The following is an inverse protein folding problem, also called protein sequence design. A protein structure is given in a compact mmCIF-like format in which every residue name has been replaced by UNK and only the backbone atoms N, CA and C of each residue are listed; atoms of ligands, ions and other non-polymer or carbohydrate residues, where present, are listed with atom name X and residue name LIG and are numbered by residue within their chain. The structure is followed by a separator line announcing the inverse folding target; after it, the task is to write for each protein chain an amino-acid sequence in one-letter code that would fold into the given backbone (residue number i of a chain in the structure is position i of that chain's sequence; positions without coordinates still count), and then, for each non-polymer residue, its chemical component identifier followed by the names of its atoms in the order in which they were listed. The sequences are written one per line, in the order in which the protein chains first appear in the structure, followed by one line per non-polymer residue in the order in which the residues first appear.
data_IF_933546751870
#
_entry.id   IF_933546751870
#
_cell.length_a   1.000
_cell.length_b   1.000
_cell.length_c   1.000
_cell.angle_alpha   90.00
_cell.angle_beta   90.00
_cell.angle_gamma   90.00
#
_symmetry.space_group_name_H-M   'P 1'
#
loop_
_entity.id
_entity.type
_entity.pdbx_description
1 polymer ?
#
# COMPACT_ATOMS: atom_id res chain seq x y z
N UNK A 1 -7.66 69.02 -31.00
CA UNK A 1 -8.56 67.83 -29.69
C UNK A 1 -8.58 66.47 -30.17
N UNK A 2 -7.91 65.89 -29.43
CA UNK A 2 -7.20 64.53 -29.25
C UNK A 2 -8.35 63.23 -28.91
N UNK A 3 -9.00 62.43 -29.79
CA UNK A 3 -9.58 61.21 -29.35
C UNK A 3 -8.58 60.16 -28.84
N UNK A 4 -8.94 59.82 -27.71
CA UNK A 4 -8.26 58.73 -27.33
C UNK A 4 -9.41 57.51 -27.12
N UNK A 5 -9.04 56.83 -27.91
CA UNK A 5 -9.75 55.06 -28.09
C UNK A 5 -9.27 54.18 -27.04
N UNK A 6 -9.39 53.97 -25.41
CA UNK A 6 -8.97 53.16 -24.62
C UNK A 6 -9.67 51.60 -25.11
N UNK A 7 -8.22 50.75 -25.61
CA UNK A 7 -8.24 49.35 -25.74
C UNK A 7 -8.54 48.96 -24.53
N UNK A 8 -9.98 47.84 -24.53
CA UNK A 8 -10.35 46.89 -23.72
C UNK A 8 -9.05 45.80 -23.90
N UNK A 9 -8.19 45.59 -22.62
CA UNK A 9 -7.90 44.21 -23.18
C UNK A 9 -8.20 42.82 -22.29
N UNK A 10 -8.93 42.18 -22.90
CA UNK A 10 -9.32 40.49 -22.08
C UNK A 10 -8.71 39.76 -22.07
N UNK A 11 -8.01 39.88 -20.86
CA UNK A 11 -6.78 38.69 -20.36
C UNK A 11 -8.00 37.08 -20.02
N UNK A 12 -7.50 36.50 -21.09
CA UNK A 12 -8.11 35.13 -21.03
C UNK A 12 -7.14 34.47 -19.86
N UNK A 13 -7.65 34.46 -19.17
CA UNK A 13 -7.24 33.85 -18.04
C UNK A 13 -6.65 31.80 -18.61
N UNK A 14 -5.64 31.56 -19.30
CA UNK A 14 -5.27 30.10 -19.11
C UNK A 14 -5.34 29.61 -17.86
N UNK A 15 -6.72 28.95 -18.16
CA UNK A 15 -6.54 28.07 -17.07
C UNK A 15 -6.13 26.74 -16.98
N UNK A 16 -4.71 26.88 -16.03
CA UNK A 16 -4.17 25.76 -15.80
C UNK A 16 -5.05 24.35 -15.73
N UNK A 17 -4.85 23.10 -15.75
CA UNK A 17 -5.90 21.91 -15.78
C UNK A 17 -5.16 21.57 -14.41
N UNK A 18 -5.78 22.24 -13.63
CA UNK A 18 -6.00 21.10 -11.92
C UNK A 18 -5.30 19.71 -12.38
N UNK A 19 -3.84 19.10 -12.27
CA UNK A 19 -3.47 18.31 -12.24
C UNK A 19 -4.63 17.65 -11.37
N UNK A 20 -5.35 16.43 -11.36
CA UNK A 20 -5.63 15.39 -10.51
C UNK A 20 -5.23 14.96 -10.04
N UNK A 21 -4.77 14.30 -8.44
CA UNK A 21 -4.00 13.84 -7.58
C UNK A 21 -3.61 12.50 -7.87
N UNK A 22 -2.67 12.08 -8.15
CA UNK A 22 -1.95 10.59 -8.81
C UNK A 22 -1.70 9.84 -7.94
N UNK A 23 -2.15 8.28 -7.91
CA UNK A 23 -1.86 7.32 -6.67
C UNK A 23 -0.62 6.66 -7.67
N UNK A 24 0.90 7.12 -7.82
CA UNK A 24 1.72 6.10 -8.14
C UNK A 24 2.57 5.33 -7.77
N UNK A 25 2.05 4.94 -6.55
CA UNK A 25 2.94 3.69 -5.69
C UNK A 25 1.85 3.73 -4.18
N UNK A 26 2.30 2.49 -3.60
CA UNK A 26 1.94 2.02 -2.10
C UNK A 26 1.28 3.47 -1.13
N UNK A 27 -0.03 3.34 -1.03
CA UNK A 27 -0.22 4.22 -0.29
C UNK A 27 -0.41 5.18 -0.45
N UNK A 28 -0.55 5.73 -1.61
CA UNK A 28 -0.83 6.97 -2.44
C UNK A 28 1.13 7.84 -2.63
N UNK A 29 1.33 9.14 -3.09
CA UNK A 29 2.22 9.72 -3.76
C UNK A 29 3.37 10.12 -2.12
N UNK A 30 3.08 10.06 -1.03
CA UNK A 30 3.95 9.91 0.19
C UNK A 30 4.03 8.44 0.93
N UNK A 31 3.44 7.70 0.55
CA UNK A 31 2.68 6.56 1.35
C UNK A 31 2.39 6.29 2.56
N UNK A 32 1.22 7.42 2.77
CA UNK A 32 0.74 7.65 3.92
C UNK A 32 -0.54 7.18 3.98
N UNK A 33 -1.13 6.90 3.05
CA UNK A 33 -2.96 6.76 3.04
C UNK A 33 -3.65 7.74 2.95
N UNK A 34 -3.32 8.91 2.16
CA UNK A 34 -4.02 10.37 2.71
C UNK A 34 -4.39 10.67 0.95
N UNK A 35 -5.61 10.43 0.88
CA UNK A 35 -6.18 11.30 -0.75
C UNK A 35 -6.50 12.65 -0.46
N UNK A 36 -5.65 13.86 -1.09
CA UNK A 36 -5.31 15.04 -1.06
C UNK A 36 -6.33 15.84 -2.26
N UNK A 37 -6.70 14.71 -3.42
CA UNK A 37 -7.73 15.79 -4.41
C UNK A 37 -8.80 15.97 -3.84
N UNK A 38 -9.84 17.20 -4.27
CA UNK A 38 -10.27 17.92 -3.29
C UNK A 38 -11.86 17.63 -4.45
N UNK A 39 -13.22 18.07 -4.11
CA UNK A 39 -14.78 18.11 -4.70
C UNK A 39 -15.10 16.73 -4.87
N UNK A 40 -14.75 15.82 -3.79
CA UNK A 40 -14.98 14.59 -3.31
C UNK A 40 -16.52 14.48 -2.51
N UNK A 41 -17.00 13.79 -3.06
CA UNK A 41 -18.79 13.26 -2.90
C UNK A 41 -18.35 12.84 -0.54
N UNK A 42 -19.04 13.65 -0.29
CA UNK A 42 -19.58 13.19 1.59
C UNK A 42 -20.55 12.30 1.86
N UNK A 43 -21.14 12.04 0.80
CA UNK A 43 -21.75 10.63 1.46
C UNK A 43 -21.82 9.91 -0.12
N UNK A 44 -21.78 8.64 0.04
CA UNK A 44 -21.87 7.67 -1.13
C UNK A 44 -23.40 7.56 -1.72
N UNK A 45 -23.35 7.96 -2.93
CA UNK A 45 -24.83 7.40 -3.53
C UNK A 45 -25.21 5.99 -3.09
N UNK A 46 -26.69 5.71 -3.28
CA UNK A 46 -26.80 4.03 -2.84
C UNK A 46 -26.32 3.25 -4.10
N UNK A 47 -26.28 3.60 -5.14
CA UNK A 47 -25.51 2.57 -6.33
C UNK A 47 -24.27 3.73 -6.96
N UNK A 48 -23.07 3.32 -6.22
CA UNK A 48 -22.06 3.72 -7.24
C UNK A 48 -21.94 3.80 -8.32
N UNK A 49 -21.23 4.59 -9.09
CA UNK A 49 -21.26 5.36 -10.26
C UNK A 49 -19.71 4.76 -10.64
N UNK A 50 -20.09 3.43 -11.25
CA UNK A 50 -19.02 2.69 -12.12
C UNK A 50 -18.74 3.40 -13.32
N UNK A 51 -17.54 3.56 -13.44
CA UNK A 51 -16.92 4.24 -14.81
C UNK A 51 -16.77 3.15 -15.77
N UNK A 52 -16.18 1.91 -15.21
CA UNK A 52 -15.49 0.86 -16.08
C UNK A 52 -15.08 -0.97 -15.07
N UNK A 53 -15.36 -1.54 -15.75
CA UNK A 53 -14.31 -2.93 -15.38
C UNK A 53 -13.78 -3.69 -16.45
N UNK A 54 -12.71 -4.18 -15.87
CA UNK A 54 -11.58 -5.11 -16.47
C UNK A 54 -11.31 -6.59 -15.88
N UNK A 55 -11.69 -7.73 -16.70
CA UNK A 55 -11.58 -8.91 -16.23
C UNK A 55 -9.98 -9.36 -15.59
N UNK A 56 -9.67 -9.08 -14.44
CA UNK A 56 -8.42 -9.35 -14.34
C UNK A 56 -7.97 -11.07 -13.75
N UNK A 57 -6.74 -11.58 -13.50
CA UNK A 57 -6.14 -12.80 -12.72
C UNK A 57 -6.28 -12.27 -11.11
N UNK A 58 -5.69 -13.17 -10.41
CA UNK A 58 -5.67 -13.55 -9.00
C UNK A 58 -4.77 -12.58 -8.61
N UNK A 59 -4.66 -11.82 -7.41
CA UNK A 59 -3.29 -11.18 -6.62
C UNK A 59 -3.50 -10.11 -5.33
N UNK A 60 -2.77 -9.55 -4.76
CA UNK A 60 -3.45 -9.04 -3.72
C UNK A 60 -2.66 -7.49 -3.54
N UNK A 61 -1.52 -7.18 -4.62
CA UNK A 61 -1.27 -6.11 -4.88
C UNK A 61 -2.76 -4.72 -5.36
N UNK A 62 -2.52 -3.48 -4.76
CA UNK A 62 -2.91 -2.51 -4.96
C UNK A 62 -2.93 -2.10 -6.56
N UNK A 63 -3.93 -1.60 -7.40
CA UNK A 63 -2.75 -0.67 -8.78
C UNK A 63 -2.47 0.40 -7.92
N UNK A 64 -1.61 0.75 -9.02
CA UNK A 64 -1.29 2.65 -8.68
C UNK A 64 -1.46 3.08 -9.84
N UNK A 65 -2.62 4.48 -9.88
CA UNK A 65 -2.86 5.14 -11.09
C UNK A 65 -1.43 6.31 -11.08
N UNK A 66 -0.72 6.78 -12.43
CA UNK A 66 -0.49 7.49 -13.02
C UNK A 66 0.11 8.22 -13.74
N UNK A 67 -0.78 9.63 -14.24
CA UNK A 67 -0.45 10.20 -15.68
C UNK A 67 -1.33 9.86 -16.59
N UNK A 68 -3.16 9.31 -16.10
CA UNK A 68 -3.87 8.49 -16.60
C UNK A 68 -3.78 7.30 -17.04
N UNK A 69 -3.05 6.85 -16.15
CA UNK A 69 -2.83 5.17 -16.63
C UNK A 69 -3.02 4.70 -14.99
N UNK A 70 -3.45 3.11 -14.92
CA UNK A 70 -3.41 2.38 -13.99
C UNK A 70 -2.61 1.34 -14.24
N UNK A 71 -1.76 0.96 -13.32
CA UNK A 71 -0.73 0.14 -13.46
C UNK A 71 -1.13 -1.24 -12.33
N UNK A 72 -1.41 -2.22 -12.82
CA UNK A 72 -2.15 -3.55 -11.83
C UNK A 72 -1.28 -4.77 -12.05
N UNK A 73 -1.35 -5.89 -11.01
CA UNK A 73 -0.70 -6.90 -11.19
C UNK A 73 -1.36 -7.74 -11.24
N UNK A 74 -1.17 -9.35 -11.56
CA UNK A 74 -2.23 -10.35 -11.90
C UNK A 74 -1.00 -12.21 -11.82
N UNK A 75 -1.59 -12.88 -11.67
CA UNK A 75 -1.26 -13.66 -11.64
C UNK A 75 -2.59 -14.59 -12.92
N UNK A 76 -1.98 -15.37 -13.79
CA UNK A 76 -2.60 -16.17 -14.77
C UNK A 76 -2.52 -17.99 -14.16
N UNK A 77 -3.15 -18.56 -13.81
CA UNK A 77 -2.79 -20.30 -13.81
C UNK A 77 -2.65 -21.17 -15.56
N UNK A 78 -1.71 -22.24 -15.46
CA UNK A 78 -1.82 -22.81 -16.80
C UNK A 78 -3.19 -23.49 -16.70
N UNK A 79 -3.45 -23.97 -17.60
CA UNK A 79 -4.44 -24.64 -17.99
C UNK A 79 -4.68 -26.15 -17.13
N UNK A 80 -5.77 -26.42 -16.24
CA UNK A 80 -5.84 -27.63 -15.46
C UNK A 80 -5.15 -27.65 -13.93
N UNK A 81 -4.54 -25.84 -13.95
CA UNK A 81 -3.95 -25.78 -12.77
C UNK A 81 -4.88 -24.91 -11.98
N UNK A 82 -5.15 -25.34 -10.74
CA UNK A 82 -5.97 -24.66 -9.39
C UNK A 82 -4.90 -24.50 -8.44
N UNK A 83 -5.61 -23.02 -7.40
CA UNK A 83 -5.36 -22.68 -6.12
C UNK A 83 -5.69 -23.99 -4.94
N UNK A 84 -4.53 -24.35 -3.90
CA UNK A 84 -4.80 -25.00 -3.39
C UNK A 84 -6.45 -24.65 -2.49
N UNK A 85 -6.96 -25.67 -1.77
CA UNK A 85 -8.22 -25.17 -0.83
C UNK A 85 -7.77 -24.74 0.39
N UNK A 86 -6.91 -25.31 1.18
CA UNK A 86 -6.05 -24.92 1.80
C UNK A 86 -4.85 -24.09 1.34
N UNK A 87 -5.26 -22.60 2.01
CA UNK A 87 -3.93 -21.23 1.66
C UNK A 87 -2.88 -21.41 2.37
N UNK A 88 -2.56 -22.51 3.65
CA UNK A 88 -1.10 -22.83 3.94
C UNK A 88 -0.89 -24.19 3.20
N UNK A 89 -1.12 -24.49 1.94
CA UNK A 89 -0.52 -25.53 1.61
C UNK A 89 0.46 -25.24 0.39
N UNK A 90 1.69 -25.77 0.53
CA UNK A 90 2.82 -25.48 -0.62
C UNK A 90 3.01 -26.54 -1.88
N UNK A 91 2.55 -26.03 -3.30
CA UNK A 91 3.43 -27.13 -4.07
C UNK A 91 2.97 -26.59 -5.21
N UNK A 92 3.80 -26.77 -6.07
CA UNK A 92 4.57 -26.23 -7.07
C UNK A 92 3.39 -26.02 -8.11
N UNK A 93 3.05 -24.95 -8.16
CA UNK A 93 1.59 -24.64 -9.69
C UNK A 93 2.33 -23.77 -10.35
N UNK A 94 2.31 -23.90 -11.39
CA UNK A 94 2.35 -23.28 -12.90
C UNK A 94 1.68 -22.22 -13.35
N UNK A 95 2.11 -21.31 -13.89
CA UNK A 95 1.43 -20.12 -14.21
C UNK A 95 2.36 -18.65 -15.08
N UNK A 96 1.64 -18.25 -15.15
CA UNK A 96 2.71 -16.45 -15.83
C UNK A 96 2.43 -15.26 -14.45
N UNK A 97 3.30 -14.86 -14.02
CA UNK A 97 2.52 -12.92 -13.59
C UNK A 97 2.61 -12.14 -14.51
N UNK A 98 1.78 -11.29 -14.59
CA UNK A 98 1.49 -9.87 -15.72
C UNK A 98 1.71 -8.43 -14.83
N UNK A 99 2.60 -7.28 -15.94
CA UNK A 99 1.77 -6.12 -14.92
C UNK A 99 0.88 -6.07 -16.59
N UNK A 100 0.26 -4.75 -15.95
CA UNK A 100 -0.67 -4.71 -16.64
C UNK A 100 -1.15 -3.15 -16.52
N UNK A 101 -1.25 -2.46 -17.55
CA UNK A 101 -1.60 -1.16 -18.03
C UNK A 101 -2.46 -0.57 -18.75
N UNK A 102 -3.44 -0.23 -18.21
CA UNK A 102 -4.88 0.17 -18.28
C UNK A 102 -5.27 1.84 -18.66
N UNK A 103 -5.70 2.49 -19.71
CA UNK A 103 -6.58 3.83 -19.28
C UNK A 103 -7.07 4.15 -18.38
N UNK A 104 -6.91 5.16 -17.56
CA UNK A 104 -7.72 4.96 -16.43
C UNK A 104 -9.13 5.37 -16.53
N UNK A 105 -9.25 6.52 -17.70
CA UNK A 105 -10.89 7.11 -18.12
C UNK A 105 -11.81 5.93 -18.46
N UNK A 106 -10.84 5.04 -19.46
CA UNK A 106 -11.52 4.03 -20.11
C UNK A 106 -11.54 2.44 -19.64
N UNK A 107 -10.49 2.07 -18.73
CA UNK A 107 -10.43 0.61 -18.59
C UNK A 107 -9.68 0.00 -19.64
N UNK A 108 -9.48 0.66 -21.11
CA UNK A 108 -8.99 -0.30 -22.09
C UNK A 108 -7.56 -0.44 -21.59
N UNK A 109 -7.74 -2.02 -22.05
CA UNK A 109 -5.80 -1.86 -22.03
C UNK A 109 -4.73 -1.65 -23.38
N UNK A 110 -3.77 -1.17 -22.39
CA UNK A 110 -2.66 -0.03 -22.79
C UNK A 110 -1.50 -1.03 -23.47
N UNK A 111 -1.10 -1.84 -22.21
CA UNK A 111 -0.09 -3.03 -22.76
C UNK A 111 0.05 -4.01 -21.58
N UNK A 112 0.64 -5.18 -21.58
CA UNK A 112 0.48 -6.29 -21.10
C UNK A 112 1.95 -6.57 -21.07
N UNK A 113 2.81 -6.84 -20.08
CA UNK A 113 3.84 -7.40 -19.82
C UNK A 113 3.64 -8.49 -19.03
N UNK A 114 4.52 -9.69 -19.74
CA UNK A 114 3.64 -11.40 -19.35
C UNK A 114 5.28 -12.08 -18.91
N UNK A 115 5.19 -13.04 -18.08
CA UNK A 115 6.42 -13.62 -17.95
C UNK A 115 6.01 -15.10 -16.69
N UNK A 116 6.53 -16.07 -17.31
CA UNK A 116 6.39 -17.35 -16.39
C UNK A 116 6.51 -17.29 -15.21
N UNK A 117 5.84 -17.74 -14.55
CA UNK A 117 6.29 -17.62 -12.90
C UNK A 117 5.59 -18.89 -12.42
N UNK A 118 6.65 -19.55 -11.35
CA UNK A 118 5.62 -21.32 -10.96
C UNK A 118 5.96 -20.46 -9.67
N UNK A 119 4.49 -20.71 -9.19
CA UNK A 119 4.52 -20.57 -7.37
C UNK A 119 5.19 -21.47 -6.71
N UNK A 120 5.64 -21.68 -5.15
CA UNK A 120 5.93 -22.65 -4.61
C UNK A 120 5.93 -21.98 -2.98
N UNK A 121 4.57 -21.17 -2.38
CA UNK A 121 4.52 -20.12 -1.00
C UNK A 121 2.76 -20.49 -1.02
N UNK A 122 2.82 -20.07 0.25
CA UNK A 122 1.32 -20.40 0.64
C UNK A 122 0.64 -18.62 0.37
N UNK A 123 -0.72 -18.86 0.20
CA UNK A 123 -1.85 -17.90 0.03
C UNK A 123 -1.42 -17.86 -1.68
N UNK A 124 -1.31 -18.58 -2.73
CA UNK A 124 -0.65 -18.46 -3.70
C UNK A 124 -1.55 -18.06 -4.94
N UNK A 125 -2.40 -16.84 -4.21
CA UNK A 125 -3.47 -16.38 -5.81
C UNK A 125 -2.85 -15.48 -6.46
N UNK A 126 -1.65 -14.32 -6.19
CA UNK A 126 -0.91 -13.83 -6.90
C UNK A 126 -0.01 -12.81 -6.74
N UNK A 127 0.29 -11.70 -7.03
CA UNK A 127 1.57 -10.94 -6.63
C UNK A 127 0.76 -9.98 -5.69
N UNK A 128 1.57 -9.43 -4.59
CA UNK A 128 1.76 -8.75 -3.55
C UNK A 128 2.17 -7.12 -3.59
N UNK A 129 2.84 -7.21 -4.17
CA UNK A 129 3.63 -5.76 -4.25
C UNK A 129 2.93 -4.79 -5.01
N UNK A 130 2.11 -3.60 -4.74
CA UNK A 130 1.75 -2.23 -5.70
C UNK A 130 2.88 -1.99 -6.81
N UNK A 131 2.74 -2.05 -7.42
CA UNK A 131 3.63 -0.96 -8.62
C UNK A 131 4.26 0.34 -8.03
N UNK A 132 5.07 0.32 -8.12
CA UNK A 132 5.77 2.00 -8.18
C UNK A 132 5.95 2.46 -9.26
N UNK A 133 5.26 3.74 -10.36
CA UNK A 133 5.42 4.66 -10.77
C UNK A 133 6.11 6.04 -10.59
N UNK A 134 7.69 6.03 -11.26
CA UNK A 134 7.87 7.24 -11.44
C UNK A 134 8.95 7.96 -12.41
N UNK A 135 8.94 8.76 -12.84
CA UNK A 135 10.06 9.10 -14.12
C UNK A 135 9.37 8.69 -15.77
N UNK A 136 8.36 8.24 -15.51
CA UNK A 136 7.91 7.42 -16.96
C UNK A 136 8.54 6.30 -16.96
N UNK A 137 8.84 5.57 -15.95
CA UNK A 137 9.10 3.87 -15.46
C UNK A 137 7.78 3.30 -14.56
N UNK A 138 7.83 2.77 -14.73
CA UNK A 138 7.34 0.94 -14.05
C UNK A 138 8.00 0.18 -13.34
N UNK A 139 8.05 0.18 -11.58
CA UNK A 139 9.13 -0.74 -10.78
C UNK A 139 7.51 -1.66 -10.60
N UNK A 140 7.92 -3.08 -10.81
CA UNK A 140 7.40 -4.25 -10.49
C UNK A 140 8.14 -5.31 -9.63
N UNK A 141 7.69 -5.63 -8.52
CA UNK A 141 8.35 -6.54 -7.96
C UNK A 141 7.31 -7.68 -7.86
N UNK A 142 7.43 -9.06 -8.53
CA UNK A 142 6.66 -10.48 -8.55
C UNK A 142 6.55 -11.23 -7.16
N UNK A 143 5.43 -11.83 -7.14
CA UNK A 143 5.54 -12.85 -6.03
C UNK A 143 6.63 -13.25 -5.32
N UNK A 144 7.49 -14.18 -6.54
CA UNK A 144 8.67 -15.34 -6.46
C UNK A 144 9.57 -14.34 -6.68
N UNK A 145 10.00 -13.02 -6.60
CA UNK A 145 11.13 -12.27 -6.59
C UNK A 145 11.67 -12.12 -8.32
N UNK A 146 10.66 -11.94 -8.60
CA UNK A 146 10.73 -10.85 -10.25
C UNK A 146 10.82 -9.55 -10.19
N UNK A 147 11.82 -8.62 -10.15
CA UNK A 147 12.00 -7.24 -10.12
C UNK A 147 12.33 -6.96 -11.55
N UNK A 148 11.30 -6.11 -11.89
CA UNK A 148 11.26 -5.42 -13.68
C UNK A 148 11.63 -3.71 -13.32
N UNK A 149 11.95 -3.12 -14.22
CA UNK A 149 11.77 -1.94 -14.75
C UNK A 149 11.30 -2.20 -16.27
N UNK A 150 9.82 -1.48 -16.26
CA UNK A 150 9.25 -1.12 -17.28
C UNK A 150 8.83 0.16 -17.61
N UNK A 151 9.20 0.26 -19.08
CA UNK A 151 8.60 1.79 -19.72
C UNK A 151 7.19 2.34 -19.47
N UNK A 152 6.75 2.99 -19.11
CA UNK A 152 5.62 3.21 -18.75
C UNK A 152 4.32 3.27 -19.84
N UNK A 153 5.07 3.83 -20.99
CA UNK A 153 3.87 3.97 -21.86
C UNK A 153 4.00 2.64 -22.92
N UNK A 154 4.88 2.41 -23.51
CA UNK A 154 5.25 0.83 -24.22
C UNK A 154 5.11 -0.56 -22.90
N UNK A 155 5.36 -0.63 -22.15
CA UNK A 155 5.28 -1.65 -21.26
C UNK A 155 6.63 -2.84 -21.57
N UNK A 156 7.74 -2.10 -22.44
CA UNK A 156 8.62 -2.67 -22.51
C UNK A 156 9.48 -3.17 -21.46
N UNK A 157 10.52 -3.91 -21.30
CA UNK A 157 11.54 -4.10 -20.02
C UNK A 157 12.79 -3.04 -20.39
N UNK A 158 12.99 -2.25 -19.24
CA UNK A 158 14.23 -1.36 -19.56
C UNK A 158 15.48 -2.10 -18.60
N UNK A 159 15.11 -3.02 -17.61
CA UNK A 159 16.15 -4.46 -16.92
C UNK A 159 14.88 -5.06 -16.27
N UNK A 160 15.80 -6.15 -16.01
CA UNK A 160 14.53 -6.77 -15.08
C UNK A 160 15.71 -7.45 -13.93
N UNK A 161 15.32 -8.14 -13.08
CA UNK A 161 16.33 -8.86 -12.07
C UNK A 161 15.56 -9.78 -11.28
N UNK A 162 16.28 -11.01 -11.29
CA UNK A 162 15.80 -12.62 -10.35
C UNK A 162 16.78 -12.58 -8.93
N UNK A 163 15.87 -11.59 -7.59
CA UNK A 163 16.16 -11.81 -6.64
C UNK A 163 16.88 -12.38 -5.97
N UNK A 164 16.27 -13.81 -5.65
CA UNK A 164 17.22 -15.06 -5.90
C UNK A 164 18.39 -15.34 -6.03
N UNK A 165 18.18 -15.09 -7.66
CA UNK A 165 19.57 -15.89 -8.50
C UNK A 165 20.85 -14.67 -8.09
N UNK A 166 19.98 -13.50 -8.29
CA UNK A 166 21.42 -12.69 -8.48
C UNK A 166 21.42 -11.36 -7.27
N UNK A 167 20.71 -11.39 -6.15
CA UNK A 167 20.94 -10.90 -5.15
C UNK A 167 20.99 -11.31 -3.80
N UNK A 168 21.01 -12.63 -4.15
CA UNK A 168 21.05 -13.83 -3.12
C UNK A 168 19.98 -13.62 -2.06
N UNK A 169 19.00 -13.14 -2.39
CA UNK A 169 17.51 -13.21 -1.95
C UNK A 169 17.13 -14.53 -1.67
N UNK A 170 16.32 -14.51 -0.71
CA UNK A 170 15.28 -15.46 0.02
C UNK A 170 13.74 -15.51 -0.23
N UNK A 171 13.04 -16.56 0.15
CA UNK A 171 11.53 -16.33 -0.24
C UNK A 171 11.07 -16.82 1.00
N UNK A 172 9.55 -15.66 1.59
CA UNK A 172 9.26 -16.41 2.39
C UNK A 172 7.71 -16.91 2.61
N UNK A 173 7.01 -17.40 3.43
CA UNK A 173 6.46 -18.19 3.22
C UNK A 173 5.14 -17.73 2.45
N UNK A 174 5.08 -16.38 2.65
CA UNK A 174 4.37 -15.80 1.26
C UNK A 174 4.51 -14.95 0.33
N UNK A 175 5.83 -15.30 0.08
CA UNK A 175 6.51 -14.59 -1.13
C UNK A 175 6.95 -12.81 -1.12
N UNK A 176 7.10 -12.38 -1.82
CA UNK A 176 7.83 -11.01 -1.87
C UNK A 176 6.39 -10.18 -1.69
N UNK A 177 6.01 -8.97 -0.93
CA UNK A 177 5.04 -7.99 -0.73
C UNK A 177 5.35 -7.01 -0.99
N UNK A 178 6.68 -6.29 -0.43
CA UNK A 178 6.81 -5.15 -0.35
C UNK A 178 6.92 -4.19 -1.32
N UNK A 179 6.53 -3.10 -1.63
CA UNK A 179 6.41 -2.58 -2.61
C UNK A 179 7.95 -1.40 -2.93
N UNK A 180 8.72 -1.76 -3.85
CA UNK A 180 9.66 -0.79 -4.33
C UNK A 180 9.67 0.53 -4.07
N UNK A 181 10.42 1.38 -3.20
CA UNK A 181 10.90 2.60 -3.30
C UNK A 181 11.34 2.94 -3.85
N UNK A 182 10.74 4.30 -4.41
CA UNK A 182 12.16 5.45 -5.66
C UNK A 182 12.40 6.66 -4.66
N UNK A 183 13.87 7.10 -4.31
CA UNK A 183 14.04 8.09 -3.83
C UNK A 183 15.16 8.77 -4.68
N UNK A 184 15.18 9.39 -5.51
CA UNK A 184 16.44 10.24 -6.38
C UNK A 184 16.29 9.25 -7.47
N UNK A 185 17.62 8.85 -7.96
CA UNK A 185 18.36 7.69 -8.78
C UNK A 185 18.10 6.18 -8.07
N UNK A 186 17.61 6.27 -6.71
CA UNK A 186 17.70 4.89 -6.49
C UNK A 186 16.34 4.16 -6.12
N UNK A 187 16.56 3.09 -6.02
CA UNK A 187 15.02 1.90 -5.94
C UNK A 187 15.75 1.18 -4.95
N UNK A 188 14.68 1.08 -3.88
CA UNK A 188 14.98 0.44 -2.71
C UNK A 188 14.19 -1.01 -3.08
N UNK A 189 14.53 -1.93 -2.51
CA UNK A 189 13.71 -3.20 -2.15
C UNK A 189 14.34 -3.93 -1.17
N UNK A 190 13.64 -5.01 -0.65
CA UNK A 190 13.59 -5.64 0.29
C UNK A 190 13.73 -6.63 -0.46
N UNK A 191 15.05 -7.87 -0.49
CA UNK A 191 15.10 -8.59 -0.97
C UNK A 191 15.45 -9.20 -0.43
N UNK A 192 15.65 -9.80 1.04
CA UNK A 192 15.74 -10.66 2.36
C UNK A 192 16.91 -11.47 1.73
N UNK A 193 17.42 -12.73 2.84
CA UNK A 193 18.15 -13.24 2.62
C UNK A 193 19.96 -12.68 3.28
N UNK A 194 20.88 -13.72 3.30
CA UNK A 194 22.21 -13.32 3.89
C UNK A 194 23.17 -12.57 2.82
N UNK A 195 24.06 -11.72 3.51
CA UNK A 195 25.23 -10.67 2.97
C UNK A 195 24.65 -9.07 2.66
N UNK A 196 23.89 -8.98 3.78
CA UNK A 196 23.34 -7.86 3.58
C UNK A 196 22.10 -7.52 2.78
N UNK A 197 21.56 -8.87 2.02
CA UNK A 197 20.48 -8.13 1.02
C UNK A 197 19.15 -8.09 1.45
N UNK A 198 19.27 -8.41 2.88
CA UNK A 198 17.60 -7.82 3.66
C UNK A 198 17.00 -6.36 3.06
N UNK A 199 17.97 -5.34 2.63
CA UNK A 199 17.37 -4.53 1.87
C UNK A 199 18.66 -3.72 0.78
N UNK A 200 18.06 -3.57 -0.05
CA UNK A 200 19.12 -3.32 -1.29
C UNK A 200 18.76 -2.41 -2.04
N UNK A 201 19.73 -1.21 -2.28
CA UNK A 201 19.45 0.17 -3.48
C UNK A 201 20.39 -0.08 -4.67
N UNK A 202 19.11 -0.29 -5.71
CA UNK A 202 19.37 -0.24 -7.11
C UNK A 202 19.09 1.14 -7.31
N UNK A 203 20.46 1.28 -9.12
CA UNK A 203 19.95 2.42 -9.70
C UNK A 203 19.18 2.52 -10.29
N UNK A 204 17.97 2.98 -10.35
CA UNK A 204 16.70 3.21 -10.84
C UNK A 204 16.55 3.38 -12.11
N UNK A 205 17.72 3.23 -12.97
CA UNK A 205 17.63 3.38 -14.53
C UNK A 205 18.22 2.08 -14.98
N UNK A 206 19.47 1.47 -14.62
CA UNK A 206 19.94 0.23 -15.06
C UNK A 206 19.98 -1.05 -14.11
N UNK A 207 19.04 -0.75 -12.69
CA UNK A 207 18.98 -1.90 -12.08
C UNK A 207 20.32 -2.50 -11.22
N UNK A 208 21.59 -1.79 -11.88
CA UNK A 208 22.96 -2.34 -10.92
C UNK A 208 22.71 -1.50 -9.64
N UNK A 209 23.33 -2.66 -8.54
CA UNK A 209 23.27 -2.35 -7.31
C UNK A 209 24.14 -1.06 -6.49
N UNK A 210 23.91 -0.59 -5.85
CA UNK A 210 24.84 0.63 -4.98
C UNK A 210 25.12 0.20 -4.21
N UNK A 211 24.31 -0.31 -3.10
CA UNK A 211 24.45 -1.20 -2.06
C UNK A 211 23.37 -1.58 -1.52
N UNK A 212 24.01 -2.71 -0.62
CA UNK A 212 22.89 -3.39 0.48
C UNK A 212 23.47 -3.71 1.50
N UNK A 213 22.42 -3.50 2.61
CA UNK A 213 22.55 -3.23 3.95
C UNK A 213 21.35 -4.53 4.76
N UNK A 214 21.84 -4.78 5.97
CA UNK A 214 20.91 -4.99 7.12
C UNK A 214 20.62 -7.06 6.88
N UNK A 215 21.54 -7.84 7.34
CA UNK A 215 20.99 -9.72 7.45
C UNK A 215 19.78 -9.64 8.15
N UNK A 216 19.17 -10.85 7.53
CA UNK A 216 18.05 -10.92 7.72
C UNK A 216 17.29 -12.44 7.79
N UNK A 217 17.31 -13.36 8.38
CA UNK A 217 16.64 -14.68 8.36
C UNK A 217 15.21 -14.72 8.11
N UNK A 218 14.33 -13.56 8.30
CA UNK A 218 13.49 -13.38 7.38
C UNK A 218 13.18 -12.46 7.36
N UNK A 219 12.74 -11.65 6.15
CA UNK A 219 13.07 -10.04 5.58
C UNK A 219 11.54 -9.39 5.80
N UNK A 220 10.06 -10.06 6.38
CA UNK A 220 8.87 -9.38 6.67
C UNK A 220 8.25 -8.99 5.43
N UNK A 221 7.20 -8.11 5.43
CA UNK A 221 6.57 -7.48 4.51
C UNK A 221 6.02 -6.23 4.20
N UNK A 222 6.87 -5.30 5.15
CA UNK A 222 6.25 -3.83 5.15
C UNK A 222 7.33 -3.36 3.89
N UNK A 223 6.16 -2.58 3.32
CA UNK A 223 7.66 -1.26 2.14
C UNK A 223 8.24 -0.42 3.25
N UNK A 224 9.63 -0.49 2.45
CA UNK A 224 10.01 1.11 3.18
C UNK A 224 9.38 2.10 3.31
N UNK A 225 10.06 3.04 4.05
CA UNK A 225 9.58 4.25 4.32
C UNK A 225 10.63 5.55 4.03
N UNK A 226 10.49 6.73 3.36
CA UNK A 226 11.70 7.17 3.33
C UNK A 226 10.33 8.48 4.62
N UNK A 227 11.80 9.30 5.99
CA UNK A 227 10.95 10.33 6.22
C UNK A 227 12.26 11.15 6.98
N UNK A 228 11.61 12.52 6.94
CA UNK A 228 12.89 13.53 7.56
C UNK A 228 12.45 13.90 9.11
N UNK A 229 13.45 13.81 9.54
CA UNK A 229 13.71 14.66 11.12
C UNK A 229 14.22 15.53 11.32
N UNK A 230 14.30 16.83 10.80
CA UNK A 230 14.85 18.29 10.52
C UNK A 230 15.34 18.14 9.31
N UNK A 231 16.92 18.49 9.38
CA UNK A 231 17.66 18.01 8.09
C UNK A 231 18.06 16.82 7.76
N UNK A 232 17.45 16.20 8.47
CA UNK A 232 17.85 14.62 8.38
C UNK A 232 17.36 13.19 7.73
N UNK A 233 17.53 13.78 6.54
CA UNK A 233 16.64 12.51 5.60
C UNK A 233 17.37 11.06 6.05
N UNK A 234 15.86 10.14 6.50
CA UNK A 234 16.19 8.46 6.91
C UNK A 234 15.42 7.82 5.76
N UNK A 235 16.23 6.54 5.50
CA UNK A 235 15.31 5.31 5.11
C UNK A 235 15.14 4.57 6.24
N UNK A 236 13.80 4.47 6.37
CA UNK A 236 13.47 3.22 7.69
C UNK A 236 12.54 1.55 6.77
N UNK A 237 13.13 1.21 7.71
CA UNK A 237 13.43 -0.02 7.10
C UNK A 237 12.93 -1.18 8.26
N UNK A 238 11.27 -1.65 8.48
CA UNK A 238 11.33 -2.74 9.36
C UNK A 238 11.25 -4.37 9.08
N UNK A 239 12.36 -4.83 9.72
CA UNK A 239 12.19 -6.19 9.46
C UNK A 239 11.90 -6.90 10.59
N UNK A 240 11.53 -8.11 10.18
CA UNK A 240 11.00 -9.10 11.89
C UNK A 240 11.99 -9.11 13.03
N UNK A 241 13.83 -8.76 13.29
CA UNK A 241 14.49 -8.09 14.30
C UNK A 241 14.63 -7.04 15.10
N UNK A 242 14.34 -5.76 13.94
CA UNK A 242 14.14 -4.44 14.56
C UNK A 242 13.88 -3.03 13.84
N UNK A 243 13.45 -2.27 14.24
CA UNK A 243 12.83 -1.15 13.32
C UNK A 243 14.41 -0.32 13.26
N UNK A 244 14.83 -0.58 11.37
CA UNK A 244 16.14 0.16 11.42
C UNK A 244 15.98 1.85 10.45
N UNK A 245 17.01 2.32 10.65
CA UNK A 245 16.86 4.06 9.82
C UNK A 245 18.33 3.67 9.29
N UNK A 246 18.58 4.05 7.78
CA UNK A 246 19.86 3.95 7.00
C UNK A 246 19.71 4.82 6.50
N UNK A 247 20.90 5.44 5.91
CA UNK A 247 21.48 6.59 5.19
C UNK A 247 20.82 6.22 3.69
N UNK A 248 20.09 7.00 3.12
CA UNK A 248 19.86 6.77 1.77
C UNK A 248 20.48 6.33 0.63
N UNK A 249 22.12 7.22 0.50
CA UNK A 249 22.98 6.97 -0.02
C UNK A 249 23.73 6.00 0.14
N UNK A 250 24.22 5.58 1.25
CA UNK A 250 25.27 4.91 1.54
C UNK A 250 24.41 3.37 1.93
N UNK A 251 23.45 3.13 2.28
CA UNK A 251 22.67 2.17 3.31
C UNK A 251 23.45 1.82 4.33
N UNK A 252 24.23 2.78 5.35
CA UNK A 252 24.74 2.72 6.85
C UNK A 252 23.52 2.75 7.70
N UNK A 253 23.79 1.73 8.45
CA UNK A 253 22.68 2.04 9.60
C UNK A 253 22.85 3.19 10.90
N UNK A 254 21.95 4.08 10.38
CA UNK A 254 22.27 5.59 11.43
C UNK A 254 21.84 5.04 12.79
N UNK A 255 20.51 4.42 12.98
CA UNK A 255 20.05 3.47 14.12
C UNK A 255 19.84 2.60 14.13
N UNK A 256 19.27 1.48 15.15
CA UNK A 256 18.57 0.32 15.37
C UNK A 256 17.70 0.40 16.66
N UNK A 257 16.35 -0.14 16.33
CA UNK A 257 15.67 -0.37 18.19
C UNK A 257 15.02 -1.93 17.87
N UNK A 258 15.54 -2.70 18.67
CA UNK A 258 15.14 -4.01 18.39
C UNK A 258 13.80 -4.48 19.00
N UNK A 259 13.07 -5.13 18.12
CA UNK A 259 11.64 -5.53 18.18
C UNK A 259 11.55 -7.04 17.65
N UNK A 260 12.22 -7.94 17.78
CA UNK A 260 11.85 -9.50 17.90
C UNK A 260 10.83 -9.93 17.85
N UNK A 261 9.84 -10.00 16.17
CA UNK A 261 8.85 -10.31 16.18
C UNK A 261 8.68 -11.88 16.00
N UNK A 262 7.27 -12.27 16.23
CA UNK A 262 6.83 -13.97 16.20
C UNK A 262 6.65 -13.63 15.34
N UNK A 263 7.06 -14.78 14.47
CA UNK A 263 6.51 -15.27 12.64
C UNK A 263 7.03 -14.57 12.01
N UNK A 264 8.13 -13.53 11.80
CA UNK A 264 7.94 -12.79 10.58
C UNK A 264 7.36 -11.64 10.64
N UNK A 265 6.35 -11.13 11.27
CA UNK A 265 5.06 -10.47 10.40
C UNK A 265 5.05 -9.54 11.01
N UNK A 266 6.74 -8.40 10.22
CA UNK A 266 6.28 -6.91 9.74
C UNK A 266 5.33 -6.54 8.80
N UNK A 267 4.47 -6.54 8.79
CA UNK A 267 3.20 -6.46 7.95
C UNK A 267 3.03 -4.92 7.55
N UNK A 268 2.37 -4.40 8.43
CA UNK A 268 2.02 -2.79 8.43
C UNK A 268 3.12 -1.88 8.24
N UNK A 269 2.80 -0.89 7.37
CA UNK A 269 4.12 0.15 7.00
C UNK A 269 3.96 0.85 8.18
N UNK A 270 5.37 1.22 8.57
CA UNK A 270 5.57 2.21 9.82
C UNK A 270 4.93 3.42 9.73
N UNK A 271 4.67 4.32 10.39
CA UNK A 271 3.39 5.43 9.91
C UNK A 271 4.57 6.74 11.23
N UNK A 272 4.62 7.44 10.59
CA UNK A 272 5.33 8.69 10.99
C UNK A 272 4.26 10.23 11.32
N UNK A 273 4.55 10.66 12.83
CA UNK A 273 3.88 11.54 13.07
C UNK A 273 5.12 12.71 12.72
N UNK A 274 5.33 13.72 11.64
CA UNK A 274 6.10 14.94 11.43
C UNK A 274 6.34 15.84 12.81
N UNK A 275 5.58 15.93 12.86
CA UNK A 275 4.91 17.41 13.98
C UNK A 275 6.01 16.75 15.67
N UNK A 276 5.48 15.66 15.87
CA UNK A 276 6.06 15.23 17.13
C UNK A 276 7.21 14.20 16.70
N UNK A 277 7.61 14.05 15.55
CA UNK A 277 8.78 12.82 15.24
C UNK A 277 8.62 11.65 16.11
N UNK A 278 7.32 11.22 15.75
CA UNK A 278 6.84 9.66 16.48
C UNK A 278 6.99 8.66 15.19
N UNK A 279 7.14 7.30 15.24
CA UNK A 279 7.26 6.64 14.45
C UNK A 279 6.67 5.12 15.31
N UNK A 280 5.40 4.90 14.65
CA UNK A 280 4.44 3.54 14.89
C UNK A 280 5.01 2.76 14.56
N UNK A 281 5.08 1.21 15.13
CA UNK A 281 4.79 0.24 14.18
C UNK A 281 3.98 -0.49 14.89
N UNK A 282 3.56 -1.74 14.17
CA UNK A 282 2.71 -2.79 14.96
C UNK A 282 2.72 -3.81 14.05
N UNK A 283 2.37 -5.05 14.93
CA UNK A 283 2.68 -6.34 14.16
C UNK A 283 1.73 -7.56 15.47
N UNK A 284 1.31 -8.48 14.51
CA UNK A 284 0.24 -9.24 14.61
C UNK A 284 0.18 -9.80 16.09
N UNK A 285 1.17 -10.25 16.75
CA UNK A 285 1.44 -11.09 18.21
C UNK A 285 2.07 -9.99 18.81
N UNK A 286 2.96 -9.22 18.69
CA UNK A 286 3.75 -8.37 19.45
C UNK A 286 3.10 -7.05 20.01
N UNK A 287 2.34 -7.22 19.46
CA UNK A 287 1.42 -5.33 19.63
C UNK A 287 2.30 -3.99 19.04
N UNK A 288 1.74 -2.84 19.80
CA UNK A 288 2.46 -1.72 19.08
C UNK A 288 4.11 -1.48 19.44
N UNK A 289 4.46 -0.32 18.90
CA UNK A 289 5.64 0.31 18.95
C UNK A 289 5.91 1.92 19.27
N UNK A 290 6.23 2.38 19.80
CA UNK A 290 6.21 3.87 19.58
C UNK A 290 7.66 4.20 19.91
N UNK A 291 8.31 4.94 18.83
CA UNK A 291 9.56 5.60 18.89
C UNK A 291 9.58 7.04 18.76
N UNK A 292 10.25 7.93 19.37
CA UNK A 292 10.61 9.22 19.48
C UNK A 292 12.15 9.58 18.70
N UNK A 293 12.07 9.98 17.37
CA UNK A 293 12.83 10.22 16.64
C UNK A 293 13.76 11.37 17.11
N UNK A 294 14.91 11.38 17.25
CA UNK A 294 15.73 12.64 17.04
C UNK A 294 15.48 13.72 16.07
N UNK A 295 16.36 15.02 16.31
CA UNK A 295 15.65 16.08 15.74
C UNK A 295 16.92 16.18 15.10
N UNK A 296 17.17 16.22 13.76
CA UNK A 296 18.41 16.69 12.63
C UNK A 296 19.62 15.68 12.81
N UNK A 297 19.86 14.55 14.31
CA UNK A 297 20.58 14.04 14.21
C UNK A 297 20.11 12.54 14.27
N UNK A 298 20.91 11.75 14.21
CA UNK A 298 20.62 9.55 14.35
C UNK A 298 20.33 9.57 15.67
N UNK A 299 18.92 8.77 15.93
CA UNK A 299 18.58 8.43 16.94
C UNK A 299 17.35 7.90 17.29
N UNK A 300 17.23 7.21 18.16
CA UNK A 300 15.64 6.72 18.31
C UNK A 300 15.48 6.32 19.64
N UNK A 301 14.41 6.76 20.76
CA UNK A 301 14.07 6.43 21.96
C UNK A 301 12.67 5.35 21.71
N UNK A 302 12.81 4.45 22.78
CA UNK A 302 11.36 4.11 23.04
C UNK A 302 10.25 5.29 23.96
N UNK A 303 9.02 5.49 23.25
CA UNK A 303 8.54 6.19 24.13
C UNK A 303 7.42 5.36 24.64
N UNK A 304 6.87 3.94 24.25
CA UNK A 304 6.15 3.10 24.96
C UNK A 304 6.30 1.94 24.05
N UNK A 305 5.90 0.61 24.66
CA UNK A 305 5.79 -0.58 23.78
C UNK A 305 4.18 -1.69 24.65
N UNK A 306 3.95 -1.75 23.55
CA UNK A 306 2.92 -3.31 23.78
C UNK A 306 3.46 -4.51 24.58
N UNK A 307 2.76 -4.80 25.42
CA UNK A 307 3.44 -5.90 27.04
C UNK A 307 2.90 -7.55 26.42
N UNK A 308 1.76 -7.60 25.30
CA UNK A 308 1.11 -8.65 24.89
C UNK A 308 2.48 -9.08 23.64
N UNK A 309 1.94 -10.94 23.35
CA UNK A 309 2.62 -11.34 22.60
C UNK A 309 1.41 -12.28 21.81
N UNK A 310 -0.01 -11.85 22.19
CA UNK A 310 -1.49 -12.79 21.58
C UNK A 310 -2.02 -12.17 20.90
N UNK A 311 -2.03 -12.82 19.81
CA UNK A 311 -3.50 -12.35 18.60
C UNK A 311 -4.68 -12.18 19.73
N UNK A 312 -5.07 -12.63 20.96
CA UNK A 312 -6.02 -13.02 20.87
C UNK A 312 -6.21 -11.76 22.55
N UNK A 313 -5.08 -12.29 23.60
CA UNK A 313 -5.11 -11.29 24.60
C UNK A 313 -3.86 -9.79 24.84
N UNK A 314 -4.92 -9.20 23.46
CA UNK A 314 -4.15 -7.54 22.83
C UNK A 314 -4.15 -6.52 23.70
N UNK A 315 -2.93 -6.09 23.88
CA UNK A 315 -2.84 -4.51 25.35
C UNK A 315 -2.91 -3.48 24.52
N UNK A 316 -2.82 -3.66 23.15
CA UNK A 316 -3.38 -2.28 22.24
C UNK A 316 -3.15 -2.49 20.91
N UNK A 317 -2.47 -1.84 19.66
CA UNK A 317 -3.34 -2.07 18.39
C UNK A 317 -2.18 -3.43 17.94
N UNK A 318 -2.83 -4.74 17.78
CA UNK A 318 -2.11 -5.83 16.92
C UNK A 318 -2.46 -6.10 15.71
N UNK A 319 -2.08 -4.90 14.51
CA UNK A 319 -2.52 -4.95 13.26
C UNK A 319 -2.03 -5.90 12.55
N UNK A 320 -2.33 -6.85 11.80
CA UNK A 320 -1.77 -7.69 10.73
C UNK A 320 -1.72 -7.52 9.07
N UNK A 321 -2.71 -7.10 9.14
CA UNK A 321 -2.73 -6.44 7.42
C UNK A 321 -3.03 -5.38 7.31
N UNK A 322 -3.81 -4.20 8.21
CA UNK A 322 -3.97 -3.18 8.70
C UNK A 322 -2.89 -2.34 8.72
N UNK A 323 -2.43 -1.19 7.92
CA UNK A 323 -1.91 -0.48 8.07
C UNK A 323 -2.31 0.96 8.77
N UNK A 324 -2.21 1.05 10.13
CA UNK A 324 -2.82 2.51 10.30
C UNK A 324 -2.62 3.60 10.03
N UNK A 325 -3.66 4.44 10.65
CA UNK A 325 -3.55 5.82 10.87
C UNK A 325 -3.63 6.77 10.99
N UNK A 326 -2.64 7.94 11.44
CA UNK A 326 -2.38 8.46 12.72
C UNK A 326 -3.08 10.21 12.32
N UNK A 327 -3.99 10.55 13.21
CA UNK A 327 -4.74 12.13 13.03
C UNK A 327 -5.22 12.62 14.37
N UNK A 328 -4.82 13.92 14.51
CA UNK A 328 -5.11 14.32 15.75
C UNK A 328 -4.96 13.66 17.00
N UNK A 329 -3.52 13.38 17.08
CA UNK A 329 -2.48 12.79 18.34
C UNK A 329 -3.67 11.33 18.77
N UNK A 330 -3.60 10.52 17.66
CA UNK A 330 -4.51 9.24 18.29
C UNK A 330 -4.29 8.57 16.85
N UNK A 331 -4.17 6.86 16.92
CA UNK A 331 -4.01 6.05 16.06
C UNK A 331 -5.58 5.12 15.64
N UNK A 332 -5.72 5.26 14.72
CA UNK A 332 -6.93 4.16 14.03
C UNK A 332 -6.36 3.05 13.50
N UNK A 333 -6.76 1.61 13.65
CA UNK A 333 -5.97 0.60 13.30
C UNK A 333 -7.00 -0.50 13.36
N UNK A 334 -7.21 -1.82 12.70
CA UNK A 334 -8.17 -2.33 12.98
C UNK A 334 -6.97 -3.69 13.38
N UNK A 335 -7.61 -4.53 14.18
CA UNK A 335 -6.54 -5.57 15.32
C UNK A 335 -7.23 -6.73 14.93
N UNK A 336 -6.53 -7.96 15.42
CA UNK A 336 -6.23 -9.08 15.19
C UNK A 336 -7.71 -9.54 14.95
N UNK A 337 -8.77 -9.26 15.18
CA UNK A 337 -9.78 -9.87 15.16
C UNK A 337 -11.24 -9.07 14.49
N UNK A 338 -10.83 -8.26 14.12
CA UNK A 338 -11.58 -7.18 13.28
C UNK A 338 -11.60 -5.57 14.19
N UNK A 339 -11.02 -5.66 15.19
CA UNK A 339 -11.68 -4.86 15.94
C UNK A 339 -11.25 -3.25 15.20
N UNK A 340 -11.56 -2.45 15.08
CA UNK A 340 -11.61 -0.89 14.68
C UNK A 340 -10.98 -0.25 16.22
N UNK A 341 -9.71 0.13 16.22
CA UNK A 341 -9.56 0.21 17.63
C UNK A 341 -9.14 2.42 17.21
N UNK A 342 -9.29 3.25 18.44
CA UNK A 342 -8.83 4.04 18.84
C UNK A 342 -8.01 4.00 19.94
N UNK A 343 -6.72 4.59 19.41
CA UNK A 343 -5.48 4.54 20.81
C UNK A 343 -4.82 5.89 20.58
N UNK A 344 -4.76 6.42 22.06
CA UNK A 344 -3.58 7.72 22.68
C UNK A 344 -2.02 7.47 21.94
N UNK A 345 -2.11 8.71 21.05
CA UNK A 345 -0.53 8.19 20.00
C UNK A 345 0.26 7.87 21.31
N UNK A 346 -0.15 9.39 22.32
CA UNK A 346 1.18 9.21 23.52
C UNK A 346 1.22 8.50 24.41
N UNK A 347 0.39 7.31 24.79
CA UNK A 347 0.48 6.35 25.61
C UNK A 347 0.12 4.93 25.01
N UNK A 348 -0.34 4.90 24.14
CA UNK A 348 -0.77 3.35 23.49
C UNK A 348 -1.93 2.94 24.39
N UNK A 349 -3.02 3.69 24.99
CA UNK A 349 -3.77 3.45 25.30
C UNK A 349 -5.24 2.83 24.92
N UNK A 350 -5.79 2.05 24.65
CA UNK A 350 -6.84 2.53 23.77
C UNK A 350 -7.72 2.80 24.25
N UNK A 351 -8.54 3.78 23.45
CA UNK A 351 -9.67 4.38 23.98
C UNK A 351 -10.81 3.88 23.81
N UNK A 352 -11.08 3.50 22.56
CA UNK A 352 -12.49 3.07 21.92
C UNK A 352 -12.21 1.83 21.14
N UNK A 353 -13.17 1.19 20.58
CA UNK A 353 -12.80 -0.30 19.86
C UNK A 353 -14.39 -0.51 19.37
N UNK A 354 -15.02 -0.54 18.37
CA UNK A 354 -15.86 -1.40 17.53
C UNK A 354 -15.83 -2.05 16.52
N UNK A 355 -16.41 -2.99 16.11
CA UNK A 355 -16.56 -4.22 15.09
C UNK A 355 -17.44 -3.41 13.43
N UNK A 356 -17.77 -2.47 13.68
CA UNK A 356 -18.33 -1.59 12.43
C UNK A 356 -18.28 -2.10 10.89
N UNK A 357 -17.01 -1.20 10.93
CA UNK A 357 -16.51 -0.94 9.97
C UNK A 357 -16.17 -2.43 9.37
N UNK A 358 -16.20 -3.83 9.93
CA UNK A 358 -15.35 -4.66 9.27
C UNK A 358 -16.13 -5.99 10.09
N UNK A 359 -16.70 -6.52 11.09
CA UNK A 359 -17.04 -7.53 11.31
C UNK A 359 -16.72 -8.22 12.59
N UNK A 360 -16.86 -9.82 12.95
CA UNK A 360 -16.56 -10.17 14.03
C UNK A 360 -16.17 -11.93 13.47
N UNK A 361 -14.74 -11.64 13.13
CA UNK A 361 -13.41 -13.16 13.29
C UNK A 361 -11.96 -12.34 12.62
N UNK A 362 -11.20 -13.61 12.95
CA UNK A 362 -9.75 -13.99 12.85
C UNK A 362 -9.45 -13.23 11.83
N UNK A 363 -8.67 -12.67 11.85
CA UNK A 363 -7.78 -11.80 10.74
C UNK A 363 -8.95 -10.50 9.66
N UNK A 364 -10.05 -10.46 10.37
CA UNK A 364 -10.82 -9.05 9.56
C UNK A 364 -9.79 -7.85 9.56
N UNK A 365 -9.97 -6.83 8.34
CA UNK A 365 -8.98 -5.93 7.96
C UNK A 365 -10.19 -5.14 6.96
N UNK A 366 -9.69 -3.82 7.10
CA UNK A 366 -10.24 -2.76 6.61
C UNK A 366 -8.57 -1.97 6.42
N UNK A 367 -8.65 -0.98 4.78
CA UNK A 367 -8.26 -0.03 4.35
C UNK A 367 -8.42 1.25 4.74
N UNK A 368 -7.30 1.81 5.54
CA UNK A 368 -7.79 2.85 5.79
C UNK A 368 -6.65 4.13 5.12
N UNK A 369 -7.64 5.24 4.58
CA UNK A 369 -7.48 6.19 3.78
C UNK A 369 -8.34 7.80 4.42
N UNK A 370 -6.94 8.57 4.91
CA UNK A 370 -7.89 9.80 5.24
C UNK A 370 -7.82 10.43 3.73
N UNK A 371 -8.91 11.38 3.77
CA UNK A 371 -9.52 12.39 2.94
C UNK A 371 -10.03 13.53 3.66
N UNK A 372 -9.40 14.88 3.91
CA UNK A 372 -9.74 15.94 4.65
C UNK A 372 -10.32 15.76 5.90
N UNK A 373 -11.03 15.80 6.50
CA UNK A 373 -11.75 15.50 7.75
C UNK A 373 -11.94 14.27 8.11
N UNK A 374 -12.50 13.85 7.17
CA UNK A 374 -12.90 11.95 7.88
C UNK A 374 -11.88 10.82 7.28
N UNK A 375 -12.54 9.72 6.66
CA UNK A 375 -12.33 8.82 6.28
C UNK A 375 -12.64 8.01 5.25
N UNK A 376 -12.19 7.49 3.65
CA UNK A 376 -12.33 6.27 3.14
C UNK A 376 -11.48 4.73 3.34
N UNK A 377 -12.99 4.07 4.67
CA UNK A 377 -11.79 2.70 4.65
C UNK A 377 -13.17 1.79 3.82
N UNK A 378 -11.91 1.06 2.93
CA UNK A 378 -12.14 -0.30 2.16
C UNK A 378 -12.20 -1.15 2.93
N UNK A 379 -13.28 -2.32 3.04
CA UNK A 379 -12.95 -3.23 3.97
C UNK A 379 -12.73 -4.73 3.43
N UNK A 380 -12.42 -5.73 3.60
CA UNK A 380 -12.48 -6.87 2.89
C UNK A 380 -13.77 -7.56 2.35
N UNK A 381 -14.76 -7.41 2.91
CA UNK A 381 -16.09 -7.92 2.11
C UNK A 381 -16.44 -6.74 1.37
N UNK A 382 -15.51 -6.14 0.95
CA UNK A 382 -15.74 -5.27 -0.63
C UNK A 382 -16.77 -3.90 -0.68
N UNK A 383 -16.84 -3.48 1.07
CA UNK A 383 -17.81 -2.34 0.72
C UNK A 383 -16.58 -1.24 0.85
N UNK A 384 -17.16 -0.24 0.50
CA UNK A 384 -16.64 1.08 0.86
C UNK A 384 -17.85 1.74 1.61
N UNK A 385 -16.77 2.38 2.63
CA UNK A 385 -17.52 3.45 3.42
C UNK A 385 -16.36 4.61 3.72
N UNK A 386 -17.71 5.67 4.23
CA UNK A 386 -16.89 7.10 4.40
C UNK A 386 -17.49 7.12 5.94
N UNK A 387 -16.21 7.15 6.66
CA UNK A 387 -16.50 7.45 8.29
C UNK A 387 -16.07 8.76 9.28
N UNK A 388 -16.18 9.26 9.82
CA UNK A 388 -15.73 10.17 10.76
C UNK A 388 -14.78 9.20 12.03
N UNK A 389 -13.56 8.98 12.12
CA UNK A 389 -13.05 8.72 13.45
C UNK A 389 -12.22 9.70 14.22
N UNK A 390 -12.79 10.32 15.49
CA UNK A 390 -12.06 10.57 16.34
C UNK A 390 -12.14 10.32 17.83
N UNK A 391 -11.42 10.85 19.17
CA UNK A 391 -11.38 9.99 20.28
C UNK A 391 -12.72 10.17 20.99
N UNK A 392 -14.09 10.13 20.05
CA UNK A 392 -15.72 9.97 20.71
C UNK A 392 -15.51 8.72 20.14
N UNK A 393 -15.49 8.38 18.91
CA UNK A 393 -16.02 6.95 18.47
C UNK A 393 -15.62 6.96 16.81
N UNK A 394 -16.06 5.74 16.61
CA UNK A 394 -16.61 6.00 15.22
C UNK A 394 -17.91 6.39 14.66
N UNK A 395 -17.99 7.02 13.87
CA UNK A 395 -19.28 7.66 12.99
C UNK A 395 -19.43 7.13 11.71
N UNK A 396 -20.27 6.47 11.35
CA UNK A 396 -20.32 5.81 9.95
C UNK A 396 -21.34 6.83 8.95
N UNK A 397 -20.85 7.69 8.44
CA UNK A 397 -21.67 8.65 7.31
C UNK A 397 -22.66 7.91 6.15
N UNK A 398 -21.74 7.00 5.30
CA UNK A 398 -22.37 6.18 4.38
C UNK A 398 -21.13 4.98 4.21
N UNK A 399 -21.96 3.86 3.63
CA UNK A 399 -21.30 2.67 2.75
C UNK A 399 -21.79 2.32 1.74
N UNK A 400 -21.10 1.71 1.30
CA UNK A 400 -22.04 0.74 -0.55
C UNK A 400 -20.89 0.06 -0.88
N UNK A 401 -21.78 -1.09 -1.65
CA UNK A 401 -20.64 -2.19 -2.08
C UNK A 401 -19.86 -1.85 -3.02
N UNK A 402 -18.48 -2.30 -2.99
CA UNK A 402 -17.71 -1.23 -4.06
C UNK A 402 -17.18 -2.63 -4.99
N UNK A 403 -17.04 -3.64 -4.40
CA UNK A 403 -16.53 -4.91 -5.43
C UNK A 403 -16.82 -6.17 -4.31
N UNK A 404 -16.89 -7.26 -5.26
CA UNK A 404 -17.38 -8.59 -4.48
C UNK A 404 -15.86 -9.09 -3.46
N UNK A 405 -16.24 -9.65 -2.67
CA UNK A 405 -15.58 -10.63 -1.90
C UNK A 405 -15.31 -11.90 -2.80
N UNK A 406 -14.44 -12.41 -3.32
CA UNK A 406 -14.34 -13.49 -4.21
C UNK A 406 -13.37 -14.66 -3.70
N UNK A 407 -12.64 -13.95 -3.04
CA UNK A 407 -11.97 -15.60 -2.91
C UNK A 407 -11.74 -15.91 -0.99
N UNK A 408 -11.76 -17.20 -1.10
CA UNK A 408 -12.24 -17.92 -0.47
C UNK A 408 -10.89 -18.02 0.79
N UNK A 409 -10.63 -17.75 2.00
CA UNK A 409 -9.83 -17.84 3.06
C UNK A 409 -10.28 -18.15 4.48
N UNK A 410 -10.04 -19.10 4.78
CA UNK A 410 -10.87 -20.14 5.98
C UNK A 410 -12.45 -20.40 5.64
N UNK A 411 -13.48 -19.50 6.20
CA UNK A 411 -15.03 -20.11 6.63
C UNK A 411 -15.52 -18.49 5.73
N UNK A 412 -14.57 -17.67 5.04
CA UNK A 412 -15.16 -16.58 4.48
C UNK A 412 -14.54 -15.75 3.27
N UNK A 413 -14.94 -15.19 2.30
CA UNK A 413 -14.66 -14.57 1.41
C UNK A 413 -14.15 -13.52 1.06
N UNK A 414 -13.23 -12.51 0.99
CA UNK A 414 -11.97 -11.23 1.30
C UNK A 414 -11.64 -10.85 0.13
N UNK A 415 -11.47 -9.68 0.07
CA UNK A 415 -10.93 -8.75 -0.65
C UNK A 415 -9.44 -8.10 0.13
N UNK A 416 -8.43 -8.87 -0.02
CA UNK A 416 -7.39 -8.17 0.33
C UNK A 416 -6.16 -7.51 -0.42
N UNK A 417 -7.04 -6.26 -1.38
CA UNK A 417 -5.96 -5.38 -2.00
C UNK A 417 -6.02 -3.70 -1.64
N UNK A 418 -5.59 -3.33 -1.21
CA UNK A 418 -5.73 -1.97 -1.15
C UNK A 418 -6.14 -1.03 -2.07
N UNK A 419 -6.98 -0.47 -2.08
CA UNK A 419 -7.35 0.47 -3.62
C UNK A 419 -6.63 1.64 -3.76
N UNK A 420 -6.36 2.38 -4.77
CA UNK A 420 -6.07 3.61 -5.39
C UNK A 420 -6.78 4.63 -5.69
N UNK A 421 -6.44 6.12 -5.20
CA UNK A 421 -7.16 7.08 -5.07
C UNK A 421 -6.65 7.95 -6.30
N UNK A 422 -7.62 8.64 -7.11
CA UNK A 422 -7.12 9.17 -8.32
C UNK A 422 -8.30 9.94 -9.20
N UNK A 423 -8.19 11.24 -9.53
CA UNK A 423 -8.91 11.33 -10.69
C UNK A 423 -10.08 11.54 -10.39
N UNK A 424 -10.50 12.12 -8.94
CA UNK A 424 -11.45 11.96 -8.53
C UNK A 424 -12.41 10.36 -8.40
N UNK A 425 -11.65 9.36 -8.37
CA UNK A 425 -12.39 7.68 -8.63
C UNK A 425 -11.10 7.19 -7.94
N UNK A 426 -11.88 5.93 -7.18
CA UNK A 426 -11.39 4.84 -6.23
C UNK A 426 -11.00 3.41 -7.76
N UNK A 427 -9.65 3.28 -7.58
CA UNK A 427 -9.23 1.82 -8.16
C UNK A 427 -9.35 0.70 -7.47
N UNK A 428 -10.30 0.03 -7.44
CA UNK A 428 -10.08 -1.24 -7.02
C UNK A 428 -10.61 -2.32 -7.14
N UNK A 429 -10.00 -3.52 -7.13
CA UNK A 429 -9.46 -4.66 -7.93
C UNK A 429 -10.10 -6.43 -6.83
N UNK A 430 -10.10 -7.50 -6.73
CA UNK A 430 -10.54 -8.54 -6.06
C UNK A 430 -9.71 -9.85 -7.30
N UNK A 431 -10.03 -10.79 -7.19
CA UNK A 431 -9.51 -12.04 -8.18
C UNK A 431 -9.96 -12.40 -9.18
N UNK A 432 -10.59 -11.61 -9.69
CA UNK A 432 -11.44 -11.39 -10.88
C UNK A 432 -11.60 -9.97 -11.42
N UNK A 433 -11.28 -8.78 -10.90
CA UNK A 433 -11.72 -7.94 -12.04
C UNK A 433 -11.02 -6.80 -11.04
N UNK A 434 -10.82 -5.38 -12.22
CA UNK A 434 -10.79 -4.38 -11.51
C UNK A 434 -11.48 -3.65 -11.91
N UNK A 435 -12.11 -2.36 -11.62
CA UNK A 435 -13.19 -0.79 -11.46
C UNK A 435 -12.65 -0.14 -10.78
N UNK A 436 -13.02 0.54 -11.82
CA UNK A 436 -12.97 2.78 -10.96
C UNK A 436 -14.40 3.05 -10.64
N UNK A 437 -14.47 3.78 -10.18
CA UNK A 437 -15.61 4.52 -9.32
C UNK A 437 -15.58 5.79 -9.30
N UNK A 438 -16.65 6.47 -9.61
CA UNK A 438 -16.46 8.22 -10.16
C UNK A 438 -16.70 8.48 -8.39
N UNK A 439 -16.29 9.18 -7.57
CA UNK A 439 -16.14 9.77 -6.10
C UNK A 439 -16.18 11.28 -6.53
N UNK A 440 -16.05 11.63 -7.48
CA UNK A 440 -16.92 13.69 -7.71
C UNK A 440 -17.73 13.76 -7.40
N UNK A 441 -18.20 15.06 -6.26
CA UNK A 441 -19.29 15.83 -6.40
C UNK A 441 -19.93 15.86 -7.53
N UNK A 442 -20.76 15.47 -7.26
CA UNK A 442 -22.49 15.03 -8.54
C UNK A 442 -22.11 14.43 -9.36
N UNK A 443 -21.38 13.12 -8.92
CA UNK A 443 -21.37 12.30 -9.88
C UNK A 443 -22.67 11.32 -9.89
N UNK A 444 -23.02 11.51 -10.77
CA UNK A 444 -24.69 10.56 -11.31
C UNK A 444 -24.37 9.11 -11.35
N UNK A 445 -25.37 8.18 -10.97
CA UNK A 445 -25.03 6.91 -11.22
C UNK A 445 -25.15 6.61 -12.75
N UNK A 446 -23.91 5.89 -13.33
CA UNK A 446 -23.41 6.18 -14.88
C UNK A 446 -24.72 5.28 -15.19
N UNK A 447 -24.66 5.44 -16.15
CA UNK A 447 -25.94 4.28 -16.97
C UNK A 447 -24.76 3.13 -17.61
N UNK A 448 -25.19 2.49 -16.50
CA UNK A 448 -24.25 1.08 -17.37
C UNK A 448 -25.31 0.17 -18.97
N UNK A 449 -25.04 0.44 -20.09
CA UNK A 449 -25.35 -0.22 -20.74
C UNK A 449 -25.05 -1.54 -20.93
N UNK A 450 -26.35 -2.57 -20.74
CA UNK A 450 -26.41 -3.96 -20.48
C UNK A 450 -24.88 -4.88 -21.20
#
# INVERSE_FOLDING_TARGET
MRTLSGLVLCLLGSTVPVFADDWPQWRGPKRDGVWRETGIVEKLPGKLPIRWRREIGGGYAGPAVAGGRVYVTDRQLSSGVRNPDDPFHREKLKGSERVICLDAGTGADVWIHEYPCQYEIQYPAGPRATPTVDGGKVYSLGAMGHLACLDAVKGTVLWSKDLLKELKGEINAWGYSSAPLVDGQRLFVVAGGSEGAGLVALDKDTGKEIWRAIDVEDFGYAPPVMLDTGSLRQLIYWSPKAVHALEPTTGKVLWEEPFQLQSGLSVATPIFDPEKRRLFVTAFYNGPLMLQLSNGEPGAAVVWRGKSQSERQTDGLHAILCTPALKDGHIYGVCSYGQLRCLEAETGKRVWETREATGDGRWWNAFLIRHEDRFFIANEQGDLIIADLSPHGYKELSRAKLIDAVQPIQRRKVVWSHPAFAGRAVFARNDQEILCVDLGRGSKPGYTRP
#
